data_IF_457442238397
#
_entry.id   IF_457442238397
#
_cell.length_a   1.000
_cell.length_b   1.000
_cell.length_c   1.000
_cell.angle_alpha   90.00
_cell.angle_beta   90.00
_cell.angle_gamma   90.00
#
_symmetry.space_group_name_H-M   'P 1'
#
loop_
_entity.id
_entity.type
_entity.pdbx_description
1 polymer ?
#
# COMPACT_ATOMS: atom_id res chain seq x y z
N UNK A 1 -20.46 -5.06 9.24
CA UNK A 1 -19.75 -4.73 7.70
C UNK A 1 -19.35 -3.29 7.60
N UNK A 2 -18.43 -2.63 6.94
CA UNK A 2 -18.57 -1.46 6.82
C UNK A 2 -19.57 -1.08 5.16
N UNK A 3 -20.13 0.26 5.55
CA UNK A 3 -20.92 0.68 4.17
C UNK A 3 -20.04 1.68 3.49
N UNK A 4 -20.68 1.12 2.33
CA UNK A 4 -19.95 2.23 1.36
C UNK A 4 -20.02 3.64 1.23
N UNK A 5 -18.93 3.91 1.73
CA UNK A 5 -19.11 6.05 1.06
C UNK A 5 -18.00 6.66 0.28
N UNK A 6 -18.25 7.92 0.13
CA UNK A 6 -17.76 8.85 -0.86
C UNK A 6 -16.32 9.19 0.18
N UNK A 7 -15.33 8.67 -0.51
CA UNK A 7 -14.35 8.95 0.02
C UNK A 7 -13.00 10.40 -0.66
N UNK A 8 -12.81 11.09 -0.29
CA UNK A 8 -11.72 11.88 -0.84
C UNK A 8 -10.50 11.37 -0.44
N UNK A 9 -9.42 11.01 -1.05
CA UNK A 9 -8.23 10.53 -1.30
C UNK A 9 -7.31 11.47 -0.68
N UNK A 10 -7.45 12.84 -1.14
CA UNK A 10 -6.41 13.85 -0.39
C UNK A 10 -6.66 13.56 0.93
N UNK A 11 -7.34 14.03 1.67
CA UNK A 11 -7.82 13.85 3.32
C UNK A 11 -7.53 12.73 3.42
N UNK A 12 -8.11 11.59 2.81
CA UNK A 12 -7.80 10.24 3.24
C UNK A 12 -5.91 10.21 3.45
N UNK A 13 -5.32 10.30 2.67
CA UNK A 13 -4.14 10.30 2.67
C UNK A 13 -3.20 11.35 3.73
N UNK A 14 -3.71 12.74 3.91
CA UNK A 14 -3.50 13.45 4.64
C UNK A 14 -3.52 12.88 6.13
N UNK A 15 -4.59 12.20 6.56
CA UNK A 15 -4.86 11.83 7.67
C UNK A 15 -3.74 10.45 8.12
N UNK A 16 -3.30 9.63 6.84
CA UNK A 16 -2.62 8.76 7.05
C UNK A 16 -1.25 9.17 7.28
N UNK A 17 -0.73 10.30 6.83
CA UNK A 17 0.35 11.05 6.69
C UNK A 17 0.89 11.61 8.38
N UNK A 18 -0.04 11.94 8.64
CA UNK A 18 -0.81 12.48 9.96
C UNK A 18 -0.19 11.82 11.05
N UNK A 19 -0.58 10.62 11.19
CA UNK A 19 -0.81 9.37 11.95
C UNK A 19 0.57 8.57 11.65
N UNK A 20 1.17 8.62 11.02
CA UNK A 20 2.50 8.44 10.97
C UNK A 20 3.40 8.71 11.88
N UNK A 21 3.28 10.44 11.20
CA UNK A 21 4.36 11.06 11.98
C UNK A 21 5.62 11.01 12.14
N UNK A 22 6.22 11.14 10.80
CA UNK A 22 8.07 10.50 10.52
C UNK A 22 7.96 11.19 9.02
N UNK A 23 9.48 12.12 8.86
CA UNK A 23 9.47 12.53 7.75
C UNK A 23 10.08 11.49 6.86
N UNK A 24 10.52 10.19 7.02
CA UNK A 24 10.92 9.13 6.29
C UNK A 24 9.59 8.56 5.41
N UNK A 25 8.64 9.65 5.65
CA UNK A 25 7.12 8.87 4.40
C UNK A 25 7.26 9.77 3.89
N UNK A 26 7.01 9.95 2.39
CA UNK A 26 6.52 11.00 1.59
C UNK A 26 5.12 11.10 0.79
N UNK A 27 4.28 11.54 1.23
CA UNK A 27 3.25 11.33 0.08
C UNK A 27 2.25 12.63 -0.80
N UNK A 28 2.79 12.43 -2.24
CA UNK A 28 1.95 13.51 -2.80
C UNK A 28 1.12 13.11 -3.75
N UNK A 29 0.20 13.86 -3.62
CA UNK A 29 -1.59 13.46 -4.12
C UNK A 29 -1.73 14.36 -5.12
N UNK A 30 -1.59 14.17 -6.29
CA UNK A 30 -1.00 15.03 -7.69
C UNK A 30 -2.44 15.49 -8.00
N UNK A 31 -3.11 14.72 -7.87
CA UNK A 31 -5.09 15.42 -8.40
C UNK A 31 -5.79 15.07 -7.28
N UNK A 32 -7.28 15.74 -7.31
CA UNK A 32 -8.08 15.57 -6.21
C UNK A 32 -8.97 14.49 -6.51
N UNK A 33 -9.21 13.14 -6.15
CA UNK A 33 -10.19 12.45 -6.39
C UNK A 33 -10.90 11.88 -5.20
N UNK A 34 -11.93 11.57 -5.48
CA UNK A 34 -12.80 11.09 -4.50
C UNK A 34 -13.23 9.45 -5.48
N UNK A 35 -13.53 8.97 -4.93
CA UNK A 35 -13.90 7.36 -4.85
C UNK A 35 -15.22 6.79 -4.28
N UNK A 36 -15.92 5.70 -4.28
CA UNK A 36 -17.02 5.17 -3.41
C UNK A 36 -15.77 3.65 -3.07
N UNK A 37 -15.65 3.74 -1.51
CA UNK A 37 -15.68 2.79 -0.75
C UNK A 37 -15.74 2.55 0.53
N UNK A 38 -15.01 1.73 1.36
CA UNK A 38 -15.66 1.46 2.60
C UNK A 38 -13.70 2.24 3.12
N UNK A 39 -14.30 3.31 4.00
CA UNK A 39 -13.31 4.00 4.29
C UNK A 39 -12.06 3.74 5.13
N UNK A 40 -12.33 2.74 6.08
CA UNK A 40 -11.54 1.84 7.19
C UNK A 40 -10.96 1.36 6.47
N UNK A 41 -11.66 0.57 5.51
CA UNK A 41 -11.15 -0.71 4.85
C UNK A 41 -9.69 -0.26 4.26
N UNK A 42 -10.06 0.61 3.08
CA UNK A 42 -9.20 1.34 2.24
C UNK A 42 -7.66 2.13 3.57
N UNK A 43 -8.23 2.62 4.42
CA UNK A 43 -7.46 3.55 4.89
C UNK A 43 -6.32 2.45 5.46
N UNK A 44 -6.75 0.91 6.47
CA UNK A 44 -6.04 -0.29 6.95
C UNK A 44 -5.19 -0.41 5.94
N UNK A 45 -5.80 -1.02 4.63
CA UNK A 45 -4.89 -1.45 3.23
C UNK A 45 -3.56 -0.53 3.15
N UNK A 46 -3.86 0.80 3.12
CA UNK A 46 -2.97 1.79 2.34
C UNK A 46 -1.62 1.38 3.60
N UNK A 47 -2.31 1.99 5.01
CA UNK A 47 -1.46 1.69 5.87
C UNK A 47 -0.38 0.81 6.58
N UNK A 48 -1.32 -0.45 6.23
CA UNK A 48 -0.48 -1.66 6.10
C UNK A 48 0.80 -1.59 4.66
N UNK A 49 0.91 -1.16 3.66
CA UNK A 49 1.46 -0.92 2.50
C UNK A 49 2.59 -0.42 2.61
N UNK A 50 1.95 1.40 3.53
CA UNK A 50 3.33 1.81 3.81
C UNK A 50 4.04 1.81 4.85
N UNK A 51 3.18 0.84 6.11
CA UNK A 51 4.49 0.47 7.34
C UNK A 51 5.34 -0.68 6.69
N UNK A 52 4.78 -1.70 5.94
CA UNK A 52 5.74 -2.55 5.38
C UNK A 52 6.77 -1.57 4.62
N UNK A 53 6.63 -0.53 3.84
CA UNK A 53 7.51 -0.01 3.20
C UNK A 53 8.53 0.83 4.61
N UNK A 54 8.40 1.16 5.35
CA UNK A 54 8.72 1.46 6.46
C UNK A 54 9.96 0.50 6.93
N UNK A 55 9.02 -0.69 7.34
CA UNK A 55 9.55 -1.40 7.45
C UNK A 55 10.89 -2.32 7.15
N UNK A 56 10.64 -2.25 6.13
CA UNK A 56 11.70 -2.87 4.92
C UNK A 56 13.02 -1.59 4.22
N UNK A 57 12.25 -0.95 4.17
CA UNK A 57 12.94 0.15 3.66
C UNK A 57 13.14 1.34 4.92
N UNK A 58 14.27 2.52 4.54
CA UNK A 58 14.51 3.59 5.36
C UNK A 58 13.39 4.41 4.98
N UNK A 59 12.71 5.01 3.53
CA UNK A 59 12.32 5.41 3.16
C UNK A 59 10.84 5.06 2.45
N UNK A 60 9.60 5.56 2.87
CA UNK A 60 8.41 4.97 1.68
C UNK A 60 7.94 6.65 1.08
N UNK A 61 7.59 6.37 -0.41
CA UNK A 61 7.52 7.09 -1.28
C UNK A 61 6.38 7.30 -1.49
N UNK A 62 4.77 8.00 -1.40
CA UNK A 62 3.43 7.22 -2.25
C UNK A 62 3.04 8.46 -2.78
N UNK A 63 2.19 7.88 -4.48
CA UNK A 63 2.16 8.96 -5.06
C UNK A 63 0.67 8.61 -5.85
N UNK A 64 -0.25 9.38 -4.88
CA UNK A 64 -1.52 9.32 -5.35
C UNK A 64 -1.94 10.09 -7.19
N UNK A 65 -2.19 9.42 -8.06
CA UNK A 65 -2.70 10.16 -9.52
C UNK A 65 -3.64 10.05 -10.68
N UNK A 66 -4.50 11.04 -11.05
CA UNK A 66 -5.36 10.28 -12.21
C UNK A 66 -4.86 9.25 -13.24
N UNK A 67 -4.96 8.42 -13.84
CA UNK A 67 -4.53 7.58 -14.89
C UNK A 67 -6.05 7.05 -15.64
N UNK A 68 -6.16 7.75 -16.39
CA UNK A 68 -7.68 7.58 -17.55
C UNK A 68 -8.73 7.93 -16.49
N UNK A 69 -9.40 6.86 -16.25
CA UNK A 69 -10.83 6.69 -15.40
C UNK A 69 -10.62 6.41 -14.16
N UNK A 70 -9.39 5.59 -13.60
CA UNK A 70 -8.92 5.18 -12.63
C UNK A 70 -8.07 5.80 -11.83
N UNK A 71 -7.55 5.54 -10.62
CA UNK A 71 -6.91 6.25 -9.71
C UNK A 71 -5.40 5.30 -9.51
N UNK A 72 -4.39 5.66 -9.57
CA UNK A 72 -3.34 5.28 -9.59
C UNK A 72 -2.78 5.47 -7.95
N UNK A 73 -1.86 4.17 -7.64
CA UNK A 73 -1.73 4.63 -5.93
C UNK A 73 -0.14 3.89 -6.04
N UNK A 74 0.90 4.74 -5.97
CA UNK A 74 2.48 3.46 -5.80
C UNK A 74 2.84 4.46 -4.36
N UNK A 75 3.55 2.94 -3.85
CA UNK A 75 4.65 2.87 -3.05
C UNK A 75 5.77 2.59 -3.45
N UNK A 76 6.56 3.53 -3.06
CA UNK A 76 7.85 2.94 -3.53
C UNK A 76 9.04 2.85 -1.92
N UNK A 77 9.70 2.16 -1.78
CA UNK A 77 10.41 2.13 -0.88
C UNK A 77 12.01 2.05 -1.49
N UNK A 78 13.05 2.59 -0.15
CA UNK A 78 14.22 1.98 -0.54
C UNK A 78 15.18 0.77 -0.06
N UNK A 79 14.50 -0.04 0.43
CA UNK A 79 14.41 -1.43 1.37
C UNK A 79 15.38 -2.67 0.15
N UNK A 80 15.71 -3.59 0.37
CA UNK A 80 16.04 -4.43 -0.13
C UNK A 80 14.95 -4.90 -1.52
N UNK A 81 14.16 -5.10 -1.63
CA UNK A 81 13.39 -5.28 -2.66
C UNK A 81 13.11 -6.65 -2.11
N UNK A 82 12.02 -7.34 -3.40
CA UNK A 82 11.92 -8.67 -3.34
C UNK A 82 12.04 -9.28 -4.60
N UNK A 83 12.34 -10.50 -4.43
CA UNK A 83 12.67 -11.49 -5.96
C UNK A 83 11.55 -11.88 -6.46
N UNK A 84 11.55 -11.21 -7.89
CA UNK A 84 10.93 -11.01 -8.52
C UNK A 84 9.79 -12.40 -8.81
N UNK A 85 10.41 -13.84 -8.52
CA UNK A 85 10.00 -15.01 -8.62
C UNK A 85 9.21 -15.15 -6.89
N UNK A 86 9.27 -14.52 -6.07
CA UNK A 86 8.64 -13.96 -5.19
C UNK A 86 6.97 -13.19 -4.97
N UNK A 87 6.80 -12.43 -5.97
CA UNK A 87 5.67 -11.30 -6.16
C UNK A 87 4.44 -12.39 -6.02
N UNK A 88 4.29 -13.23 -6.29
CA UNK A 88 2.92 -14.13 -6.58
C UNK A 88 2.80 -14.67 -4.65
N UNK A 89 4.12 -15.11 -3.91
CA UNK A 89 4.21 -15.52 -2.92
C UNK A 89 3.17 -14.22 -1.70
N UNK A 90 3.96 -13.75 -1.84
CA UNK A 90 3.52 -12.40 -1.06
C UNK A 90 2.08 -12.43 -0.52
N UNK A 91 1.10 -12.52 -1.81
CA UNK A 91 -0.43 -12.51 -1.73
C UNK A 91 -1.06 -13.70 -0.70
N UNK A 92 -0.15 -14.85 -0.59
CA UNK A 92 -0.61 -15.86 0.36
C UNK A 92 -0.54 -15.48 1.69
N UNK A 93 -1.66 -16.43 2.43
CA UNK A 93 -1.80 -15.86 3.42
C UNK A 93 -0.62 -16.28 4.47
N UNK A 94 -0.27 -16.13 5.42
CA UNK A 94 1.05 -16.10 5.98
C UNK A 94 2.46 -15.88 5.71
N UNK A 95 2.62 -15.70 3.99
CA UNK A 95 3.60 -15.39 3.38
C UNK A 95 4.75 -15.10 4.19
N UNK A 96 5.82 -15.02 4.61
CA UNK A 96 7.26 -14.31 5.77
C UNK A 96 8.09 -14.26 4.10
N UNK A 97 8.81 -13.08 4.17
CA UNK A 97 10.27 -13.10 3.48
C UNK A 97 11.19 -13.67 3.93
N UNK A 98 11.70 -13.16 5.34
CA UNK A 98 12.79 -13.68 6.22
C UNK A 98 12.23 -14.46 7.45
N UNK A 99 12.17 -15.75 7.64
CA UNK A 99 11.19 -16.73 8.73
C UNK A 99 12.15 -16.11 10.05
N UNK A 100 13.90 -15.74 9.69
CA UNK A 100 14.29 -15.72 10.93
C UNK A 100 14.19 -14.49 11.71
N UNK A 101 13.80 -13.41 10.69
CA UNK A 101 13.33 -12.44 11.37
C UNK A 101 11.99 -12.13 11.54
N UNK A 102 11.12 -12.72 11.10
CA UNK A 102 10.06 -12.77 11.27
C UNK A 102 9.72 -13.21 12.95
N UNK A 103 10.18 -13.83 13.60
CA UNK A 103 10.37 -13.96 15.38
C UNK A 103 10.41 -12.55 16.16
N UNK A 104 10.67 -11.77 15.36
CA UNK A 104 11.17 -10.52 16.64
C UNK A 104 10.17 -9.50 15.89
N UNK A 105 9.55 -9.73 14.83
CA UNK A 105 8.30 -8.58 14.09
C UNK A 105 7.21 -9.10 14.55
N UNK A 106 6.49 -8.08 14.70
CA UNK A 106 4.84 -8.93 15.27
C UNK A 106 4.24 -8.79 14.12
N UNK A 107 3.51 -9.81 13.75
CA UNK A 107 2.64 -9.64 12.61
C UNK A 107 3.27 -9.98 11.50
N UNK A 108 4.28 -10.89 11.36
CA UNK A 108 5.31 -10.81 10.06
C UNK A 108 4.93 -11.68 9.37
N UNK A 109 4.71 -11.36 8.21
CA UNK A 109 4.69 -11.28 6.63
C UNK A 109 3.97 -10.01 6.10
N UNK A 110 3.27 -10.07 4.90
CA UNK A 110 3.22 -8.52 4.61
C UNK A 110 2.09 -7.81 4.71
N UNK A 111 1.19 -9.26 5.10
CA UNK A 111 -0.41 -8.98 5.17
C UNK A 111 -0.96 -8.59 4.04
N UNK A 112 -0.55 -8.68 3.29
CA UNK A 112 -0.90 -8.55 1.91
C UNK A 112 -1.94 -9.16 0.96
N UNK A 113 -2.39 -10.57 1.58
CA UNK A 113 -3.37 -11.27 1.13
C UNK A 113 -4.85 -10.27 1.52
N UNK A 114 -4.78 -9.79 2.46
CA UNK A 114 -6.11 -8.80 3.34
C UNK A 114 -5.86 -7.84 2.17
N UNK A 115 -4.97 -6.98 1.96
CA UNK A 115 -4.85 -5.61 1.05
C UNK A 115 -5.51 -6.49 0.06
N UNK A 116 -4.80 -7.65 -0.84
CA UNK A 116 -5.33 -7.79 -2.07
C UNK A 116 -6.72 -8.26 -2.11
N UNK A 117 -7.44 -8.72 -1.08
CA UNK A 117 -8.73 -8.97 -0.93
C UNK A 117 -9.54 -7.72 -0.82
N UNK A 118 -9.20 -6.99 -0.38
CA UNK A 118 -9.85 -5.63 -0.27
C UNK A 118 -10.16 -4.55 -1.06
N UNK A 119 -8.72 -4.54 -1.59
CA UNK A 119 -8.54 -3.72 -3.48
C UNK A 119 -9.18 -4.54 -4.56
N UNK A 120 -9.06 -6.02 -4.37
CA UNK A 120 -10.04 -6.14 -5.57
C UNK A 120 -11.80 -6.37 -5.26
N UNK A 121 -11.98 -6.47 -4.23
CA UNK A 121 -13.33 -6.07 -3.60
C UNK A 121 -14.06 -4.68 -3.82
N UNK A 122 -13.09 -3.63 -4.10
CA UNK A 122 -13.24 -2.49 -4.82
C UNK A 122 -13.16 -1.69 -6.32
N UNK A 123 -13.03 -3.38 -6.81
CA UNK A 123 -13.06 -3.37 -8.29
C UNK A 123 -11.62 -2.92 -8.82
N UNK A 124 -10.56 -3.05 -8.07
CA UNK A 124 -8.98 -2.50 -7.99
C UNK A 124 -8.32 -3.89 -8.23
N UNK A 125 -7.18 -3.44 -8.36
CA UNK A 125 -6.19 -4.22 -8.62
C UNK A 125 -4.56 -3.67 -7.81
N UNK A 126 -3.89 -5.12 -7.31
CA UNK A 126 -2.89 -4.82 -6.90
C UNK A 126 -1.50 -5.70 -7.47
N UNK A 127 -0.35 -4.65 -7.72
CA UNK A 127 0.92 -5.24 -8.45
C UNK A 127 1.69 -4.64 -8.02
N UNK A 128 2.72 -5.91 -7.60
CA UNK A 128 4.21 -5.39 -7.38
C UNK A 128 5.36 -5.26 -8.80
N UNK A 129 6.22 -4.64 -8.20
CA UNK A 129 7.54 -3.93 -9.40
C UNK A 129 8.70 -3.86 -8.47
N UNK A 130 9.59 -3.78 -9.33
CA UNK A 130 10.96 -2.85 -8.67
C UNK A 130 10.51 -1.47 -8.71
N UNK A 131 11.04 -0.74 -7.36
CA UNK A 131 10.89 0.17 -6.83
C UNK A 131 12.31 1.37 -8.22
N UNK A 132 12.04 2.46 -8.24
CA UNK A 132 12.98 3.28 -8.93
C UNK A 132 14.23 3.64 -7.86
N UNK A 133 13.68 3.41 -6.28
CA UNK A 133 14.60 3.41 -5.32
C UNK A 133 15.06 2.54 -4.92
N UNK A 134 15.44 1.15 -5.56
CA UNK A 134 15.92 -0.09 -5.52
C UNK A 134 14.93 -0.99 -4.73
N UNK A 135 14.15 -0.54 -3.65
CA UNK A 135 13.42 -1.53 -2.96
C UNK A 135 12.14 -2.04 -3.54
N UNK A 136 11.04 -1.76 -3.01
CA UNK A 136 9.85 -2.52 -3.89
C UNK A 136 8.68 -1.27 -4.36
N UNK A 137 8.66 -1.68 -5.29
CA UNK A 137 7.37 -0.81 -5.89
C UNK A 137 5.82 -1.99 -5.35
N UNK A 138 4.81 -1.04 -4.96
CA UNK A 138 3.54 -1.25 -4.69
C UNK A 138 2.48 -0.51 -5.67
N UNK A 139 1.93 -0.88 -6.38
CA UNK A 139 1.10 -0.36 -7.54
C UNK A 139 -0.57 -0.29 -7.35
N UNK A 140 -1.26 0.03 -7.31
CA UNK A 140 -2.57 -0.12 -6.68
C UNK A 140 -3.50 0.63 -7.87
N UNK A 141 -4.51 -0.17 -8.52
CA UNK A 141 -5.56 0.86 -8.97
C UNK A 141 -6.69 0.41 -8.39
N UNK A 142 -7.62 2.02 -8.69
CA UNK A 142 -8.94 1.52 -8.32
C UNK A 142 -9.62 2.46 -9.14
N UNK A 143 -10.70 2.32 -9.44
CA UNK A 143 -11.97 3.24 -10.38
C UNK A 143 -12.37 4.08 -9.52
N UNK A 144 -12.75 4.79 -9.99
CA UNK A 144 -13.61 6.19 -9.22
C UNK A 144 -14.63 6.77 -10.26
#
# INVERSE_FOLDING_TARGET
>A
QEETKKINLKELFNKINENFGTDALKIVVKDDISLSGRPHALKRSFENIIQNALTYGKRAFVNVQKSSNRVLITVDDDGPGIPEEQYKNVFKPFFRLDKSRSLNQSGVGLGLAIVEDIINSHGGNIQLGESKYNGLLVKISLPF
#
